data_IF_047731520463
#
_entry.id   IF_047731520463
#
_cell.length_a   1.000
_cell.length_b   1.000
_cell.length_c   1.000
_cell.angle_alpha   90.00
_cell.angle_beta   90.00
_cell.angle_gamma   90.00
#
_symmetry.space_group_name_H-M   'P 1'
#
loop_
_entity.id
_entity.type
_entity.pdbx_description
1 polymer ?
#
# COMPACT_ATOMS: atom_id res chain seq x y z
N UNK A 1 -12.83 13.43 0.95
CA UNK A 1 -12.25 14.62 1.56
C UNK A 1 -13.15 15.13 2.96
N UNK A 2 -12.09 15.24 3.78
CA UNK A 2 -12.79 15.46 5.31
C UNK A 2 -11.90 15.05 6.48
N UNK A 3 -10.62 14.79 5.93
CA UNK A 3 -9.67 14.59 6.87
C UNK A 3 -8.54 15.49 6.97
N UNK A 4 -8.61 16.23 5.97
CA UNK A 4 -7.42 17.48 5.51
C UNK A 4 -6.03 16.99 5.91
N UNK A 5 -5.99 15.42 5.05
CA UNK A 5 -4.63 14.87 4.94
C UNK A 5 -4.68 15.00 3.38
N UNK A 6 -3.27 15.57 3.04
CA UNK A 6 -3.10 15.37 1.74
C UNK A 6 -2.52 13.92 1.12
N UNK A 7 -2.55 13.72 0.02
CA UNK A 7 -2.37 12.49 -0.67
C UNK A 7 -0.86 11.48 0.17
N UNK A 8 0.02 12.79 0.15
CA UNK A 8 1.75 12.22 0.11
C UNK A 8 1.95 12.21 2.02
N UNK A 9 1.01 12.37 2.46
CA UNK A 9 0.58 12.25 3.86
C UNK A 9 0.49 11.02 4.54
N UNK A 10 -0.31 10.63 3.42
CA UNK A 10 -1.27 8.89 3.70
C UNK A 10 -0.58 7.59 2.86
N UNK A 11 -1.19 6.83 3.82
CA UNK A 11 -0.13 5.46 3.10
C UNK A 11 -1.56 4.15 3.69
N UNK A 12 -1.47 3.97 2.00
CA UNK A 12 -2.69 2.76 1.63
C UNK A 12 -2.24 1.75 2.59
N UNK A 13 -2.91 0.68 2.98
CA UNK A 13 -2.67 -0.72 3.50
C UNK A 13 -3.72 -1.32 2.87
N UNK A 14 -3.31 -2.77 2.23
CA UNK A 14 -4.02 -3.66 1.38
C UNK A 14 -3.51 -4.56 0.70
N UNK A 15 -4.16 -5.54 -0.02
CA UNK A 15 -3.76 -7.02 -0.31
C UNK A 15 -3.95 -7.24 -1.66
N UNK A 16 -4.78 -6.22 -2.21
CA UNK A 16 -4.67 -6.20 -3.89
C UNK A 16 -3.73 -4.96 -4.54
N UNK A 17 -3.15 -5.34 -5.39
CA UNK A 17 -2.60 -4.50 -6.42
C UNK A 17 -3.45 -3.59 -7.23
N UNK A 18 -4.12 -3.57 -7.77
CA UNK A 18 -5.38 -3.44 -8.91
C UNK A 18 -6.02 -2.42 -8.35
N UNK A 19 -6.32 -2.43 -7.20
CA UNK A 19 -7.25 -1.85 -6.24
C UNK A 19 -7.04 -1.11 -5.03
N UNK A 20 -5.81 -2.28 -4.23
CA UNK A 20 -5.29 -0.99 -2.96
C UNK A 20 -3.80 -0.12 -3.28
N UNK A 21 -3.01 -0.83 -4.46
CA UNK A 21 -1.80 -0.42 -4.34
C UNK A 21 -2.02 0.87 -5.77
N UNK A 22 -2.09 0.05 -6.74
CA UNK A 22 -2.13 0.87 -8.06
C UNK A 22 -2.72 1.98 -7.96
N UNK A 23 -4.17 2.15 -7.45
CA UNK A 23 -4.84 3.40 -7.28
C UNK A 23 -4.54 4.51 -6.11
N UNK A 24 -4.08 3.94 -5.25
CA UNK A 24 -3.31 5.25 -3.80
C UNK A 24 -1.98 5.13 -4.85
N UNK A 25 -1.11 5.07 -5.25
CA UNK A 25 -0.11 4.90 -6.06
C UNK A 25 -0.45 5.87 -7.19
N UNK A 26 -0.71 5.80 -7.97
CA UNK A 26 -1.82 6.58 -8.83
C UNK A 26 -2.09 8.34 -8.32
N UNK A 27 -2.23 8.68 -7.42
CA UNK A 27 -3.25 9.65 -6.29
C UNK A 27 -1.60 10.46 -5.87
N UNK A 28 -0.56 9.49 -5.85
CA UNK A 28 0.46 10.02 -4.43
C UNK A 28 0.84 9.58 -3.23
N UNK A 29 -0.21 8.36 -3.16
CA UNK A 29 -0.13 7.97 -1.51
C UNK A 29 1.09 6.83 -1.85
N UNK A 30 1.96 7.10 -0.56
CA UNK A 30 2.93 5.45 -0.53
C UNK A 30 1.51 4.55 -0.32
N UNK A 31 2.15 3.27 0.02
CA UNK A 31 1.04 1.70 0.00
C UNK A 31 1.59 0.96 0.33
N UNK A 32 1.50 -0.21 1.41
CA UNK A 32 1.95 -1.50 1.52
C UNK A 32 0.76 -2.34 1.24
N UNK A 33 1.46 -3.51 0.99
CA UNK A 33 0.74 -4.62 0.47
C UNK A 33 1.22 -5.52 1.58
N UNK A 34 -0.22 -6.14 1.94
CA UNK A 34 -0.35 -7.14 2.75
C UNK A 34 -0.35 -8.35 2.02
N UNK A 35 0.26 -9.38 2.52
CA UNK A 35 0.31 -10.86 1.63
C UNK A 35 -0.60 -11.88 2.68
N UNK A 36 -1.93 -11.80 2.06
CA UNK A 36 -3.32 -12.45 2.77
C UNK A 36 -3.92 -12.50 1.43
N UNK A 37 -5.05 -13.69 1.83
CA UNK A 37 -6.26 -13.90 0.82
C UNK A 37 -5.83 -14.29 -0.20
N UNK A 38 -6.72 -14.41 -1.17
CA UNK A 38 -6.69 -15.00 -2.59
C UNK A 38 -5.65 -14.10 -3.70
N UNK A 39 -5.35 -12.92 -2.97
CA UNK A 39 -4.52 -11.98 -4.15
C UNK A 39 -3.12 -12.26 -3.83
N UNK A 40 -2.62 -12.62 -2.79
CA UNK A 40 -1.22 -12.62 -2.40
C UNK A 40 -0.51 -13.48 -3.56
N UNK A 41 -0.66 -13.91 -4.76
CA UNK A 41 -0.35 -14.31 -5.77
C UNK A 41 0.09 -13.46 -6.61
N UNK A 42 -0.82 -12.05 -6.45
CA UNK A 42 -0.88 -11.38 -7.93
C UNK A 42 0.44 -11.03 -7.92
N UNK A 43 1.09 -10.50 -9.26
CA UNK A 43 2.11 -9.97 -9.85
C UNK A 43 2.36 -8.35 -10.36
N UNK A 44 3.00 -7.50 -9.90
CA UNK A 44 2.43 -6.27 -10.72
C UNK A 44 2.63 -6.17 -12.27
N UNK A 45 2.17 -5.61 -12.71
CA UNK A 45 2.12 -5.20 -14.10
C UNK A 45 2.33 -4.05 -14.74
N UNK A 46 2.83 -3.08 -13.56
CA UNK A 46 2.95 -1.99 -13.95
C UNK A 46 4.38 -1.38 -12.41
N UNK A 47 5.02 -0.30 -12.87
CA UNK A 47 5.30 0.36 -11.84
C UNK A 47 4.62 0.61 -10.73
N UNK A 48 3.33 1.18 -11.32
CA UNK A 48 2.58 1.74 -10.04
C UNK A 48 1.55 0.77 -9.54
N UNK A 49 1.91 -0.66 -10.31
CA UNK A 49 1.17 -1.61 -8.78
C UNK A 49 2.59 -2.07 -8.27
N UNK A 50 3.85 -1.53 -8.03
CA UNK A 50 4.91 -2.10 -6.82
C UNK A 50 4.41 -1.36 -5.89
N UNK A 51 4.13 -1.96 -4.72
CA UNK A 51 4.00 -0.94 -3.39
C UNK A 51 5.46 -0.67 -2.85
N UNK A 52 4.98 -0.01 -1.96
CA UNK A 52 6.53 0.60 -1.29
C UNK A 52 6.69 -0.07 -0.31
N UNK A 53 5.97 -0.85 0.04
CA UNK A 53 6.52 -2.07 1.51
C UNK A 53 5.71 -3.19 0.90
N UNK A 54 6.10 -4.66 1.45
CA UNK A 54 5.03 -5.55 1.33
C UNK A 54 5.67 -6.16 2.53
N UNK A 55 4.18 -6.36 3.37
CA UNK A 55 4.06 -6.93 4.90
C UNK A 55 3.53 -8.70 4.97
N UNK A 56 3.40 -9.53 5.79
CA UNK A 56 2.65 -10.78 5.99
C UNK A 56 2.16 -10.94 7.27
N UNK A 57 1.82 -9.87 8.08
CA UNK A 57 1.23 -9.66 8.79
C UNK A 57 0.96 -8.33 9.22
N UNK A 58 -0.33 -7.42 9.93
CA UNK A 58 -1.00 -6.57 10.53
C UNK A 58 0.00 -6.12 11.40
N UNK A 59 0.63 -7.20 12.20
CA UNK A 59 1.74 -6.60 13.08
C UNK A 59 3.09 -6.03 12.84
N UNK A 60 3.73 -6.25 11.76
CA UNK A 60 5.10 -5.88 11.20
C UNK A 60 4.63 -4.23 10.73
N UNK A 61 2.83 -3.80 11.25
CA UNK A 61 3.07 -2.23 10.06
C UNK A 61 3.59 -1.48 10.74
N UNK A 62 3.32 -1.21 12.42
CA UNK A 62 4.04 0.02 12.84
C UNK A 62 5.67 0.07 12.73
N UNK A 63 6.26 -0.98 12.54
CA UNK A 63 7.84 -0.83 12.40
C UNK A 63 7.89 -0.35 10.84
N UNK A 64 7.02 -0.93 9.76
CA UNK A 64 7.18 -0.51 8.48
C UNK A 64 6.21 0.85 8.24
N UNK A 65 5.45 1.07 8.86
CA UNK A 65 5.27 2.68 8.89
C UNK A 65 6.43 3.55 9.19
N UNK A 66 7.11 3.13 9.90
CA UNK A 66 8.39 4.15 10.76
C UNK A 66 9.37 4.06 9.46
N UNK A 67 9.76 3.23 9.02
CA UNK A 67 10.22 3.24 8.04
C UNK A 67 10.08 3.97 7.00
N UNK A 68 8.69 4.42 6.47
CA UNK A 68 8.77 5.38 5.38
C UNK A 68 8.32 6.83 5.89
N UNK A 69 8.65 6.83 7.29
CA UNK A 69 8.90 8.56 7.64
C UNK A 69 9.77 9.32 6.63
#
# INVERSE_FOLDING_TARGET
DGLGVEPKEAVMVGDRLDFDIFPARLVGMKAIRVLVGPYAGQVAVSDLHVPDQTIRTLDDLPATLSQLA
#
